data_IF_690572763690
#
_entry.id   IF_690572763690
#
_cell.length_a   1.000
_cell.length_b   1.000
_cell.length_c   1.000
_cell.angle_alpha   90.00
_cell.angle_beta   90.00
_cell.angle_gamma   90.00
#
_symmetry.space_group_name_H-M   'P 1'
#
loop_
_entity.id
_entity.type
_entity.pdbx_description
1 polymer ?
#
# COMPACT_ATOMS: atom_id res chain seq x y z
N UNK A 1 10.91 27.49 2.58
CA UNK A 1 10.11 26.24 3.53
C UNK A 1 9.38 25.47 2.78
N UNK A 2 8.61 24.21 3.20
CA UNK A 2 8.68 23.20 2.35
C UNK A 2 6.55 23.33 2.07
N UNK A 3 6.50 23.64 0.70
CA UNK A 3 5.09 23.55 0.65
C UNK A 3 4.84 22.17 0.10
N UNK A 4 3.36 21.84 -0.13
CA UNK A 4 2.92 20.79 -0.69
C UNK A 4 1.46 21.32 -1.62
N UNK A 5 1.49 20.24 -2.50
CA UNK A 5 1.24 20.39 -4.26
C UNK A 5 0.27 19.34 -4.22
N UNK A 6 -0.78 19.54 -4.86
CA UNK A 6 -1.85 18.49 -4.92
C UNK A 6 -2.41 17.95 -6.41
N UNK A 7 -1.18 16.88 -7.33
CA UNK A 7 -1.87 16.86 -8.60
C UNK A 7 -2.86 15.95 -8.72
N UNK A 8 -4.21 16.73 -9.26
CA UNK A 8 -5.35 16.08 -9.77
C UNK A 8 -5.15 15.30 -11.12
N UNK A 9 -5.88 13.87 -10.45
CA UNK A 9 -4.92 13.24 -12.04
C UNK A 9 -6.12 12.27 -12.55
N UNK A 10 -6.35 12.43 -13.95
CA UNK A 10 -7.14 11.17 -14.35
C UNK A 10 -6.87 10.68 -15.58
N UNK A 11 -7.37 9.53 -16.20
CA UNK A 11 -6.72 8.70 -17.23
C UNK A 11 -7.32 9.18 -18.61
N UNK A 12 -6.07 9.82 -19.10
CA UNK A 12 -6.75 9.78 -20.43
C UNK A 12 -6.28 9.12 -22.15
N UNK A 13 -6.44 9.31 -22.81
CA UNK A 13 -5.80 8.61 -24.39
C UNK A 13 -4.35 8.09 -23.93
N UNK A 14 -4.21 7.19 -23.32
CA UNK A 14 -2.95 6.65 -23.17
C UNK A 14 -1.44 7.44 -22.33
N UNK A 15 -2.48 8.51 -21.88
CA UNK A 15 -1.66 9.55 -21.01
C UNK A 15 -2.11 9.83 -19.02
N UNK A 16 -1.79 9.91 -18.55
CA UNK A 16 -2.06 10.65 -17.18
C UNK A 16 -2.26 12.08 -17.10
N UNK A 17 -3.35 13.03 -17.27
CA UNK A 17 -3.66 14.28 -17.45
C UNK A 17 -3.20 14.64 -16.05
N UNK A 18 -2.39 15.76 -16.04
CA UNK A 18 -2.51 16.07 -13.94
C UNK A 18 -2.91 17.40 -13.86
N UNK A 19 -3.64 17.96 -12.93
CA UNK A 19 -3.38 19.55 -12.81
C UNK A 19 -3.28 20.00 -11.48
N UNK A 20 -2.92 20.84 -11.92
CA UNK A 20 -2.40 21.20 -9.83
C UNK A 20 -3.74 22.00 -8.78
N UNK A 21 -3.79 21.65 -8.16
CA UNK A 21 -4.91 22.00 -6.97
C UNK A 21 -4.78 23.30 -6.83
N UNK A 22 -3.63 23.46 -6.12
CA UNK A 22 -3.46 25.13 -5.70
C UNK A 22 -3.09 26.08 -7.19
N UNK A 23 -3.30 26.14 -8.40
CA UNK A 23 -2.98 27.03 -9.27
C UNK A 23 -3.70 25.99 -10.69
N UNK A 24 -5.15 25.55 -10.51
CA UNK A 24 -5.85 24.87 -11.98
C UNK A 24 -5.50 25.27 -13.17
N UNK A 25 -4.54 26.73 -13.56
CA UNK A 25 -4.01 27.04 -14.89
C UNK A 25 -2.95 26.34 -15.39
N UNK A 26 -2.26 25.46 -14.00
CA UNK A 26 -1.27 24.33 -14.26
C UNK A 26 -1.38 23.18 -15.00
N UNK A 27 -1.69 22.36 -16.15
CA UNK A 27 -1.82 21.56 -16.67
C UNK A 27 -0.58 21.04 -16.81
N UNK A 28 -0.02 19.40 -16.65
CA UNK A 28 0.67 18.75 -17.70
C UNK A 28 -0.05 17.40 -17.68
N UNK A 29 1.27 16.38 -18.07
CA UNK A 29 0.88 14.92 -18.32
C UNK A 29 2.16 13.83 -18.36
N UNK A 30 1.54 12.90 -18.28
CA UNK A 30 2.73 11.84 -17.82
C UNK A 30 2.13 10.43 -18.52
N UNK A 31 3.37 9.35 -19.01
CA UNK A 31 3.16 7.79 -19.51
C UNK A 31 2.78 7.46 -17.98
N UNK A 32 3.07 8.01 -17.12
CA UNK A 32 3.57 6.52 -15.99
C UNK A 32 3.01 7.50 -14.74
N UNK A 33 2.04 6.83 -13.86
CA UNK A 33 2.04 7.64 -12.01
C UNK A 33 3.03 8.06 -11.71
N UNK A 34 3.92 7.32 -11.58
CA UNK A 34 5.04 7.01 -10.75
C UNK A 34 6.04 8.95 -11.08
N UNK A 35 6.17 8.95 -12.55
CA UNK A 35 6.53 10.14 -13.44
C UNK A 35 5.72 11.37 -12.61
N UNK A 36 4.71 11.42 -11.98
CA UNK A 36 3.99 12.96 -11.65
C UNK A 36 4.87 13.75 -10.71
N UNK A 37 5.00 13.27 -9.91
CA UNK A 37 5.62 14.02 -8.48
C UNK A 37 6.99 14.85 -9.67
N UNK A 38 7.62 14.18 -10.25
CA UNK A 38 9.16 14.95 -11.09
C UNK A 38 8.30 15.97 -12.33
N UNK A 39 6.98 16.18 -12.66
CA UNK A 39 6.15 16.29 -13.87
C UNK A 39 5.67 18.24 -13.06
N UNK A 40 5.38 17.70 -11.95
CA UNK A 40 5.23 18.74 -11.50
C UNK A 40 5.98 19.46 -11.09
N UNK A 41 6.89 18.91 -10.51
CA UNK A 41 8.18 20.02 -9.94
C UNK A 41 8.89 20.65 -11.05
N UNK A 42 8.95 20.07 -11.72
CA UNK A 42 9.56 20.71 -13.43
C UNK A 42 8.45 21.64 -14.06
N UNK A 43 7.22 21.35 -14.03
CA UNK A 43 6.26 22.35 -14.32
C UNK A 43 6.50 23.75 -13.00
N UNK A 44 6.62 23.29 -11.83
CA UNK A 44 6.52 24.37 -10.66
C UNK A 44 7.58 25.23 -11.03
N UNK A 45 8.61 24.87 -11.80
CA UNK A 45 9.81 25.96 -11.92
C UNK A 45 9.42 27.12 -12.92
N UNK A 46 8.12 26.93 -13.62
CA UNK A 46 8.41 28.27 -14.08
C UNK A 46 6.98 29.15 -13.55
N UNK A 47 6.68 28.70 -12.54
CA UNK A 47 5.77 29.67 -11.66
C UNK A 47 6.18 30.03 -10.42
N UNK A 48 7.41 30.80 -10.40
CA UNK A 48 7.94 31.18 -8.98
C UNK A 48 7.21 32.10 -8.18
N UNK A 49 6.18 32.03 -8.21
CA UNK A 49 4.83 33.14 -7.71
C UNK A 49 4.71 31.85 -6.42
N UNK A 50 4.21 30.43 -6.81
CA UNK A 50 4.11 29.67 -6.16
C UNK A 50 4.87 28.18 -5.29
N UNK A 51 5.87 28.67 -5.54
CA UNK A 51 7.35 28.25 -4.91
C UNK A 51 8.86 28.24 -5.37
N UNK A 52 9.37 28.73 -4.43
CA UNK A 52 11.14 29.58 -4.53
C UNK A 52 11.83 28.06 -4.82
N UNK A 53 11.28 27.05 -5.05
CA UNK A 53 12.33 25.75 -5.02
C UNK A 53 11.60 24.36 -4.58
N UNK A 54 10.76 23.85 -5.93
CA UNK A 54 10.13 22.97 -6.73
C UNK A 54 10.72 21.29 -5.82
N UNK A 55 11.73 21.32 -5.43
CA UNK A 55 12.21 19.68 -5.23
C UNK A 55 12.49 19.70 -3.76
N UNK A 56 12.28 20.83 -3.32
CA UNK A 56 11.66 20.70 -1.48
C UNK A 56 10.39 20.05 -0.92
N UNK A 57 9.33 20.76 -2.42
CA UNK A 57 8.08 20.66 -1.79
C UNK A 57 7.68 19.13 -2.32
N UNK A 58 6.65 19.26 -1.38
CA UNK A 58 5.84 17.17 -0.92
C UNK A 58 4.95 17.57 -2.30
N UNK A 59 4.83 16.32 -3.11
CA UNK A 59 3.69 16.64 -4.49
C UNK A 59 2.69 15.12 -3.98
N UNK A 60 1.22 14.96 -3.43
CA UNK A 60 0.84 14.42 -3.47
C UNK A 60 -0.46 13.98 -4.34
N UNK A 61 -0.79 12.48 -5.21
CA UNK A 61 -1.15 12.66 -6.42
C UNK A 61 -3.09 12.02 -5.49
N UNK A 62 -4.15 12.73 -5.79
CA UNK A 62 -4.70 12.56 -5.72
C UNK A 62 -6.31 12.07 -7.24
N UNK A 63 -6.86 10.93 -6.81
CA UNK A 63 -7.54 11.02 -8.19
C UNK A 63 -9.06 11.66 -8.21
N UNK A 64 -9.27 12.08 -9.75
CA UNK A 64 -10.72 12.82 -9.88
C UNK A 64 -11.48 11.75 -9.17
N UNK A 65 -12.76 12.29 -9.10
CA UNK A 65 -14.18 11.76 -8.78
C UNK A 65 -14.55 11.28 -9.56
N UNK A 66 -14.73 9.86 -9.66
CA UNK A 66 -15.22 8.67 -10.55
C UNK A 66 -14.43 7.93 -11.62
N UNK A 67 -12.54 8.47 -10.79
CA UNK A 67 -11.84 7.58 -11.80
C UNK A 67 -11.80 6.16 -11.02
N UNK A 68 -12.58 5.40 -11.75
CA UNK A 68 -12.60 4.06 -11.36
C UNK A 68 -11.11 3.04 -10.88
N UNK A 69 -10.37 3.55 -11.78
CA UNK A 69 -8.65 2.99 -11.92
C UNK A 69 -8.13 2.80 -10.46
N UNK A 70 -8.44 4.18 -9.57
CA UNK A 70 -7.77 4.51 -8.11
C UNK A 70 -8.80 3.36 -7.40
N UNK A 71 -9.94 3.28 -7.50
CA UNK A 71 -11.02 2.43 -6.74
C UNK A 71 -10.45 0.71 -6.74
N UNK A 72 -10.09 0.56 -7.41
CA UNK A 72 -9.89 -0.82 -8.27
C UNK A 72 -8.43 -1.28 -7.70
N UNK A 73 -7.71 -0.80 -7.78
CA UNK A 73 -6.18 -0.57 -7.17
C UNK A 73 -6.32 -0.70 -5.78
N UNK A 74 -7.41 0.17 -5.12
CA UNK A 74 -7.55 0.15 -3.46
C UNK A 74 -8.52 -0.86 -3.16
N UNK A 75 -9.18 -1.65 -3.52
CA UNK A 75 -9.62 -2.53 -3.16
C UNK A 75 -8.55 -3.96 -3.23
N UNK A 76 -8.00 -3.61 -4.88
CA UNK A 76 -6.66 -4.90 -4.45
C UNK A 76 -6.30 -4.70 -3.14
N UNK A 77 -5.36 -4.06 -3.24
CA UNK A 77 -4.67 -3.43 -2.03
C UNK A 77 -5.08 -3.25 -0.53
N UNK A 78 -6.27 -3.07 -0.10
CA UNK A 78 -7.22 -3.54 1.01
C UNK A 78 -7.62 -4.93 1.42
N UNK A 79 -8.02 -5.51 0.55
CA UNK A 79 -8.33 -6.99 0.25
C UNK A 79 -6.73 -7.99 0.65
N UNK A 80 -6.00 -7.43 0.15
CA UNK A 80 -4.69 -8.52 0.14
C UNK A 80 -3.96 -8.00 1.81
N UNK A 81 -3.97 -6.47 2.18
CA UNK A 81 -3.53 -6.31 3.38
C UNK A 81 -4.45 -7.15 4.41
N UNK A 82 -5.60 -7.34 4.37
CA UNK A 82 -6.77 -7.80 5.48
C UNK A 82 -6.25 -9.60 5.15
N UNK A 83 -6.11 -9.85 3.96
CA UNK A 83 -5.71 -11.54 4.09
C UNK A 83 -4.34 -12.02 4.72
N UNK A 84 -3.08 -10.50 4.41
CA UNK A 84 -1.55 -10.58 5.27
C UNK A 84 -2.02 -10.61 6.72
N UNK A 85 -3.15 -9.65 7.50
CA UNK A 85 -3.23 -9.11 8.95
C UNK A 85 -3.50 -11.17 8.91
N UNK A 86 -4.61 -11.75 8.52
CA UNK A 86 -5.56 -12.63 9.07
C UNK A 86 -3.93 -14.22 8.80
N UNK A 87 -3.98 -13.53 7.91
CA UNK A 87 -2.50 -14.88 8.09
C UNK A 87 -1.33 -14.64 8.75
N UNK A 88 -0.99 -13.78 9.36
CA UNK A 88 -0.25 -13.42 10.46
C UNK A 88 -0.89 -13.39 11.45
N UNK A 89 -2.47 -13.19 12.07
CA UNK A 89 -2.81 -13.90 13.25
C UNK A 89 -2.99 -15.30 13.54
N UNK A 90 -3.32 -15.92 12.42
CA UNK A 90 -3.32 -17.18 12.35
C UNK A 90 -1.98 -18.20 12.59
N UNK A 91 -1.08 -17.31 11.96
CA UNK A 91 0.03 -18.05 12.31
C UNK A 91 0.95 -18.10 13.66
N UNK A 92 0.30 -16.78 14.19
CA UNK A 92 0.43 -16.49 15.72
C UNK A 92 0.28 -17.49 16.85
N UNK A 93 -1.39 -17.81 16.47
CA UNK A 93 -3.00 -18.20 17.28
C UNK A 93 -2.31 -20.03 16.99
N UNK A 94 -1.61 -20.66 15.62
CA UNK A 94 -1.41 -21.77 15.51
C UNK A 94 0.12 -22.18 16.75
N UNK A 95 0.76 -21.43 16.57
CA UNK A 95 2.33 -21.55 17.44
C UNK A 95 1.67 -21.78 18.64
N UNK A 96 0.89 -20.53 19.34
CA UNK A 96 0.73 -20.10 20.65
C UNK A 96 -0.66 -21.60 21.12
N UNK A 97 -1.14 -22.36 20.10
CA UNK A 97 -1.78 -23.75 20.74
C UNK A 97 -0.99 -24.36 20.77
N UNK A 98 0.06 -24.69 19.42
CA UNK A 98 1.07 -26.15 19.59
C UNK A 98 2.17 -25.91 21.23
N UNK A 99 2.26 -24.81 21.06
CA UNK A 99 3.07 -24.90 22.60
C UNK A 99 2.37 -25.11 23.89
N UNK A 100 0.75 -24.26 23.71
CA UNK A 100 0.08 -24.40 24.85
C UNK A 100 -0.60 -26.20 25.44
N UNK A 101 -0.51 -27.17 24.05
CA UNK A 101 -1.13 -28.26 24.25
C UNK A 101 0.41 -29.60 24.32
N UNK A 102 1.59 -29.09 24.05
CA UNK A 102 2.60 -29.34 24.17
C UNK A 102 2.83 -29.07 25.91
N UNK A 103 2.65 -27.94 26.27
CA UNK A 103 2.62 -28.03 27.85
C UNK A 103 1.73 -29.01 28.56
N UNK A 104 1.26 -29.21 28.19
CA UNK A 104 -0.30 -29.85 28.58
C UNK A 104 -0.21 -31.73 28.53
N UNK A 105 1.09 -31.90 27.91
CA UNK A 105 1.69 -33.62 27.67
C UNK A 105 1.44 -33.80 26.30
N UNK A 106 0.68 -32.96 25.43
CA UNK A 106 0.50 -34.22 23.82
C UNK A 106 1.17 -34.05 23.24
N UNK A 107 0.87 -35.44 22.65
CA UNK A 107 2.16 -35.69 21.82
C UNK A 107 1.94 -34.76 20.03
N UNK A 108 3.25 -34.28 19.76
CA UNK A 108 3.14 -33.73 18.64
C UNK A 108 2.06 -34.12 17.52
N UNK A 109 1.79 -35.67 17.48
CA UNK A 109 0.84 -36.66 16.51
C UNK A 109 -0.55 -35.64 16.92
N UNK A 110 -0.76 -36.21 17.88
CA UNK A 110 -1.95 -35.85 18.33
C UNK A 110 -2.05 -34.37 18.44
N UNK A 111 -1.55 -33.06 18.55
CA UNK A 111 -1.15 -32.06 18.12
C UNK A 111 -1.19 -31.24 16.65
N UNK A 112 -0.77 -32.28 15.62
CA UNK A 112 -0.96 -32.33 14.13
C UNK A 112 -2.16 -32.64 13.68
N UNK A 113 -3.29 -33.71 14.42
CA UNK A 113 -4.21 -34.01 14.22
C UNK A 113 -4.86 -33.15 14.36
N UNK A 114 -4.90 -32.42 16.02
CA UNK A 114 -6.11 -31.30 16.14
C UNK A 114 -5.86 -29.71 15.78
N UNK A 115 -4.62 -29.42 15.13
CA UNK A 115 -4.34 -28.36 14.50
C UNK A 115 -4.94 -28.41 13.22
N UNK A 116 -4.46 -29.55 11.95
CA UNK A 116 -4.72 -29.89 10.95
C UNK A 116 -3.81 -29.57 10.29
N UNK A 117 -2.55 -30.20 10.84
CA UNK A 117 -1.25 -29.83 10.22
C UNK A 117 -0.04 -31.26 10.38
N UNK A 118 0.30 -31.54 9.58
CA UNK A 118 1.59 -32.52 9.75
C UNK A 118 2.46 -32.51 11.11
N UNK A 119 2.67 -33.92 11.72
CA UNK A 119 3.62 -34.14 12.68
C UNK A 119 4.63 -32.88 13.05
N UNK A 120 5.33 -32.58 11.94
CA UNK A 120 6.92 -32.29 11.87
C UNK A 120 6.28 -30.95 11.53
N UNK A 121 4.83 -29.64 11.03
CA UNK A 121 4.63 -28.59 11.69
C UNK A 121 4.53 -28.35 12.77
N UNK A 122 3.80 -29.31 13.82
CA UNK A 122 3.09 -29.48 14.99
C UNK A 122 4.75 -29.21 15.79
N UNK A 123 5.37 -29.99 15.77
CA UNK A 123 6.24 -30.40 16.24
C UNK A 123 7.24 -29.06 16.22
N UNK A 124 7.43 -28.08 14.67
CA UNK A 124 8.13 -26.76 14.33
C UNK A 124 7.26 -25.64 15.32
N UNK A 125 6.03 -25.81 15.21
CA UNK A 125 5.10 -24.65 16.25
C UNK A 125 5.42 -25.07 17.40
N UNK A 126 5.65 -26.29 17.89
CA UNK A 126 5.76 -26.02 19.50
C UNK A 126 7.13 -25.70 19.84
N UNK A 127 8.00 -25.71 19.46
CA UNK A 127 9.39 -25.82 19.57
C UNK A 127 10.22 -24.37 19.03
N UNK A 128 9.19 -23.09 17.94
CA UNK A 128 9.94 -22.09 17.92
C UNK A 128 8.75 -21.15 19.01
#
# INVERSE_FOLDING_TARGET
MTNTFTALTERGEGWWVIQLKEDPGLLTQTRRLDQIPDMVRDALELFPELTDDPYKDIVNIEFREGESIADIANQAVQANQAAKQAQEEASQLMRQAAAELSKKGLSYRDIGTLLGVSFQRAQKLATT
#
